data_IF_743807513828
#
_entry.id   IF_743807513828
#
_cell.length_a   1.000
_cell.length_b   1.000
_cell.length_c   1.000
_cell.angle_alpha   90.00
_cell.angle_beta   90.00
_cell.angle_gamma   90.00
#
_symmetry.space_group_name_H-M   'P 1'
#
loop_
_entity.id
_entity.type
_entity.pdbx_description
1 polymer ?
#
# COMPACT_ATOMS: atom_id res chain seq x y z
N UNK A 1 -0.04 11.76 -52.84
CA UNK A 1 0.13 11.96 -51.02
C UNK A 1 -1.40 11.49 -50.24
N UNK A 2 -2.15 10.73 -50.55
CA UNK A 2 -3.64 10.89 -49.70
C UNK A 2 -3.80 9.89 -48.72
N UNK A 3 -3.04 9.63 -47.49
CA UNK A 3 -3.38 8.68 -46.23
C UNK A 3 -5.26 9.17 -45.66
N UNK A 4 -5.89 8.92 -46.17
CA UNK A 4 -6.90 9.13 -45.88
C UNK A 4 -7.31 8.18 -44.02
N UNK A 5 -6.90 9.01 -43.00
CA UNK A 5 -7.53 8.58 -42.34
C UNK A 5 -8.77 8.18 -41.86
N UNK A 6 -8.93 6.78 -42.07
CA UNK A 6 -10.50 6.23 -41.98
C UNK A 6 -10.67 6.19 -40.37
N UNK A 7 -11.22 7.36 -39.74
CA UNK A 7 -11.61 7.09 -38.06
C UNK A 7 -11.91 5.56 -37.95
N UNK A 8 -11.02 4.46 -37.86
CA UNK A 8 -11.30 3.50 -36.79
C UNK A 8 -12.78 3.22 -35.85
N UNK A 9 -13.74 3.63 -36.53
CA UNK A 9 -14.82 3.51 -35.72
C UNK A 9 -15.18 1.99 -35.00
N UNK A 10 -15.07 1.53 -33.88
CA UNK A 10 -15.05 0.22 -33.52
C UNK A 10 -16.42 -0.10 -33.65
N UNK A 11 -16.92 -1.83 -33.63
CA UNK A 11 -17.79 -2.15 -34.35
C UNK A 11 -18.80 -2.69 -33.23
N UNK A 12 -18.59 -2.07 -31.99
CA UNK A 12 -19.42 -2.50 -30.93
C UNK A 12 -19.22 -0.95 -30.19
N UNK A 13 -20.53 0.01 -29.38
CA UNK A 13 -19.75 1.12 -29.23
C UNK A 13 -19.95 0.64 -27.07
N UNK A 14 -20.45 -0.99 -27.08
CA UNK A 14 -20.30 -1.15 -25.64
C UNK A 14 -19.37 -1.80 -25.39
N UNK A 15 -17.93 -1.51 -26.42
CA UNK A 15 -17.13 -2.51 -25.31
C UNK A 15 -15.85 -1.55 -25.56
N UNK A 16 -15.89 -1.21 -24.72
CA UNK A 16 -14.65 0.43 -24.43
C UNK A 16 -12.94 -0.04 -24.90
N UNK A 17 -12.76 -1.27 -24.43
CA UNK A 17 -11.89 -1.89 -24.65
C UNK A 17 -11.34 -2.00 -26.34
N UNK A 18 -12.48 -1.48 -27.35
CA UNK A 18 -12.27 -1.36 -28.71
C UNK A 18 -11.81 0.05 -29.12
N UNK A 19 -11.85 1.02 -28.42
CA UNK A 19 -11.20 2.51 -28.65
C UNK A 19 -9.69 2.41 -28.49
N UNK A 20 -9.45 1.77 -27.22
CA UNK A 20 -7.63 1.53 -27.26
C UNK A 20 -6.78 0.93 -28.06
N UNK A 21 -5.53 1.05 -28.04
CA UNK A 21 -4.55 0.11 -29.00
C UNK A 21 -5.04 -0.92 -28.07
N UNK A 22 -4.28 -2.32 -28.57
CA UNK A 22 -4.57 -3.84 -28.33
C UNK A 22 -3.65 -3.55 -27.10
N UNK A 23 -2.29 -3.27 -27.18
CA UNK A 23 -1.69 -3.24 -25.66
C UNK A 23 -2.20 -2.98 -24.69
N UNK A 24 -2.97 -1.47 -24.96
CA UNK A 24 -3.20 -0.86 -24.19
C UNK A 24 -4.40 -1.21 -23.26
N UNK A 25 -5.33 -1.83 -24.06
CA UNK A 25 -6.65 -2.17 -23.66
C UNK A 25 -5.95 -3.71 -22.97
N UNK A 26 -5.22 -4.72 -23.19
CA UNK A 26 -4.56 -5.90 -22.41
C UNK A 26 -4.10 -5.23 -21.25
N UNK A 27 -3.18 -4.52 -21.42
CA UNK A 27 -2.61 -4.02 -19.91
C UNK A 27 -3.74 -3.56 -18.50
N UNK A 28 -4.83 -2.92 -19.66
CA UNK A 28 -5.70 -2.14 -18.41
C UNK A 28 -6.67 -2.96 -17.64
N UNK A 29 -6.88 -4.35 -18.58
CA UNK A 29 -7.64 -5.55 -17.84
C UNK A 29 -6.52 -6.38 -16.75
N UNK A 30 -5.48 -6.19 -17.38
CA UNK A 30 -4.51 -6.75 -16.17
C UNK A 30 -4.62 -6.16 -14.78
N UNK A 31 -4.15 -4.93 -15.11
CA UNK A 31 -4.53 -4.38 -14.16
C UNK A 31 -5.68 -4.29 -13.34
N UNK A 32 -6.89 -4.28 -13.84
CA UNK A 32 -8.38 -4.46 -13.13
C UNK A 32 -8.23 -5.69 -12.42
N UNK A 33 -8.05 -6.97 -13.18
CA UNK A 33 -7.56 -8.03 -12.73
C UNK A 33 -7.02 -8.65 -11.15
N UNK A 34 -5.69 -7.77 -11.58
CA UNK A 34 -4.98 -7.43 -10.21
C UNK A 34 -5.24 -6.84 -9.07
N UNK A 35 -5.70 -5.06 -9.29
CA UNK A 35 -6.66 -4.50 -8.45
C UNK A 35 -7.85 -5.57 -7.64
N UNK A 36 -9.00 -6.34 -8.82
CA UNK A 36 -10.10 -7.07 -8.47
C UNK A 36 -9.42 -8.49 -6.49
N UNK A 37 -8.28 -9.12 -7.53
CA UNK A 37 -7.78 -9.65 -6.96
C UNK A 37 -7.04 -9.41 -5.23
N UNK A 38 -6.58 -8.39 -5.26
CA UNK A 38 -5.83 -7.83 -4.34
C UNK A 38 -7.31 -7.10 -2.97
N UNK A 39 -8.17 -6.22 -4.42
CA UNK A 39 -9.19 -6.18 -3.24
C UNK A 39 -9.47 -7.90 -2.33
N UNK A 40 -9.71 -8.56 -2.84
CA UNK A 40 -10.61 -9.76 -2.63
C UNK A 40 -9.21 -10.27 -1.35
N UNK A 41 -8.24 -10.23 -2.03
CA UNK A 41 -7.27 -10.60 -0.52
C UNK A 41 -7.34 -9.69 0.42
N UNK A 42 -7.35 -8.63 0.31
CA UNK A 42 -7.23 -7.66 1.34
C UNK A 42 -8.66 -7.49 2.29
N UNK A 43 -9.75 -8.17 1.21
CA UNK A 43 -11.36 -8.31 2.19
C UNK A 43 -11.27 -10.03 2.74
N UNK A 44 -10.85 -10.38 2.44
CA UNK A 44 -10.10 -11.96 3.35
C UNK A 44 -9.53 -11.99 4.40
N UNK A 45 -8.03 -11.37 4.41
CA UNK A 45 -7.21 -10.80 5.53
C UNK A 45 -7.88 -9.85 6.39
N UNK A 46 -8.96 -9.07 6.08
CA UNK A 46 -9.63 -8.67 7.14
C UNK A 46 -10.77 -8.61 7.98
N UNK A 47 -11.28 -9.86 7.52
CA UNK A 47 -12.23 -10.32 7.89
C UNK A 47 -11.85 -11.92 9.16
N UNK A 48 -10.71 -12.01 8.49
CA UNK A 48 -9.59 -12.45 9.03
C UNK A 48 -9.10 -12.31 10.56
N UNK A 49 -8.54 -11.18 10.38
CA UNK A 49 -8.32 -9.90 11.84
C UNK A 49 -9.22 -9.39 12.40
N UNK A 50 -10.98 -9.34 11.98
CA UNK A 50 -11.81 -8.93 12.86
C UNK A 50 -11.72 -9.48 14.25
N UNK A 51 -11.50 -10.51 14.82
CA UNK A 51 -11.70 -10.84 16.17
C UNK A 51 -10.56 -10.37 17.06
N UNK A 52 -9.57 -10.68 16.34
CA UNK A 52 -8.49 -9.68 16.80
C UNK A 52 -8.26 -8.80 17.22
N UNK A 53 -8.98 -7.78 16.18
CA UNK A 53 -9.02 -6.19 16.11
C UNK A 53 -10.43 -6.43 17.50
N UNK A 54 -11.47 -6.69 17.27
CA UNK A 54 -12.12 -6.85 18.17
C UNK A 54 -11.86 -6.65 19.79
N UNK A 55 -11.18 -7.42 19.95
CA UNK A 55 -10.31 -7.70 21.13
C UNK A 55 -9.50 -6.84 21.46
N UNK A 56 -8.39 -6.01 20.43
CA UNK A 56 -7.71 -4.90 20.59
C UNK A 56 -8.57 -3.84 21.12
N UNK A 57 -9.44 -3.68 20.40
CA UNK A 57 -10.46 -2.12 20.79
C UNK A 57 -11.45 -2.01 21.88
N UNK A 58 -11.94 -3.22 22.27
CA UNK A 58 -12.59 -3.94 23.71
C UNK A 58 -12.26 -3.39 24.35
N UNK A 59 -10.63 -4.15 24.69
CA UNK A 59 -9.56 -4.42 26.02
C UNK A 59 -9.10 -2.49 26.08
N UNK A 60 -9.62 -2.13 27.12
CA UNK A 60 -8.52 -0.52 27.54
C UNK A 60 -9.30 0.83 26.78
N UNK A 61 -8.65 1.78 27.06
CA UNK A 61 -8.97 2.83 27.13
C UNK A 61 -8.79 3.54 25.38
N UNK A 62 -9.31 4.10 24.44
CA UNK A 62 -9.16 4.79 23.21
C UNK A 62 -7.85 5.54 23.11
N UNK A 63 -6.79 4.72 22.74
CA UNK A 63 -5.89 5.48 22.87
C UNK A 63 -5.38 5.79 20.94
N UNK A 64 -4.47 7.27 20.80
CA UNK A 64 -4.24 8.01 19.84
C UNK A 64 -3.90 6.97 18.73
N UNK A 65 -2.95 6.00 19.06
CA UNK A 65 -2.45 5.10 18.02
C UNK A 65 -2.86 4.19 17.92
N UNK A 66 -4.41 3.35 18.29
CA UNK A 66 -5.53 2.22 18.10
C UNK A 66 -6.28 3.46 16.90
N UNK A 67 -6.80 5.11 16.86
CA UNK A 67 -7.43 5.45 16.08
C UNK A 67 -6.94 5.68 15.10
N UNK A 68 -5.30 5.96 14.99
CA UNK A 68 -4.47 6.11 13.98
C UNK A 68 -4.23 5.01 12.98
N UNK A 69 -4.81 3.54 13.97
CA UNK A 69 -4.46 2.51 13.07
C UNK A 69 -5.70 2.13 12.29
N UNK A 70 -6.63 2.28 12.94
CA UNK A 70 -8.48 2.66 12.27
C UNK A 70 -8.32 2.93 10.81
N UNK A 71 -7.75 4.36 11.40
CA UNK A 71 -7.78 5.22 10.46
C UNK A 71 -6.88 4.78 9.08
N UNK A 72 -6.15 4.28 9.06
CA UNK A 72 -5.15 3.37 8.26
C UNK A 72 -5.60 3.00 7.46
N UNK A 73 -6.49 2.02 8.39
CA UNK A 73 -6.74 0.18 7.62
C UNK A 73 -8.38 0.68 7.08
N UNK A 74 -8.89 1.78 7.81
CA UNK A 74 -10.22 2.08 6.87
C UNK A 74 -9.84 2.80 5.47
N UNK A 75 -8.55 3.71 5.21
CA UNK A 75 -8.09 4.55 4.58
C UNK A 75 -7.76 3.52 3.52
N UNK A 76 -6.92 2.46 3.71
CA UNK A 76 -6.15 1.33 2.37
C UNK A 76 -7.89 0.44 2.26
N UNK A 77 -8.45 0.26 2.81
CA UNK A 77 -9.91 -0.48 2.55
C UNK A 77 -10.36 0.45 1.17
N UNK A 78 -10.65 1.62 1.83
CA UNK A 78 -10.90 2.72 0.43
C UNK A 78 -10.65 3.20 -0.79
N UNK A 79 -9.24 3.24 -0.40
CA UNK A 79 -8.21 3.03 -1.85
C UNK A 79 -8.59 1.84 -2.42
N UNK A 80 -8.59 0.33 -1.86
CA UNK A 80 -8.19 -0.81 -2.69
C UNK A 80 -9.92 -0.75 -3.60
N UNK A 81 -11.24 -0.49 -2.58
CA UNK A 81 -12.27 -0.07 -2.96
C UNK A 81 -12.58 0.93 -4.06
N UNK A 82 -11.87 2.19 -4.23
CA UNK A 82 -12.02 3.00 -5.03
C UNK A 82 -11.11 2.63 -6.12
N UNK A 83 -10.30 2.36 -6.04
CA UNK A 83 -9.17 1.80 -7.55
C UNK A 83 -9.92 0.93 -8.61
N UNK A 84 -10.65 0.05 -7.65
CA UNK A 84 -11.60 -1.06 -8.42
C UNK A 84 -12.66 -0.41 -9.39
N UNK A 85 -13.38 0.39 -8.43
CA UNK A 85 -14.23 1.07 -9.18
C UNK A 85 -14.18 1.77 -10.47
N UNK A 86 -12.71 2.60 -9.67
CA UNK A 86 -12.28 3.60 -10.98
C UNK A 86 -12.15 2.54 -12.11
N UNK A 87 -11.86 1.46 -12.22
CA UNK A 87 -11.17 0.36 -13.24
C UNK A 87 -12.31 -0.49 -14.28
N UNK A 88 -13.52 -0.75 -13.71
CA UNK A 88 -14.67 -1.44 -13.86
C UNK A 88 -16.15 -0.63 -13.81
N UNK A 89 -16.01 0.16 -13.06
CA UNK A 89 -17.45 0.98 -13.32
C UNK A 89 -17.28 2.09 -14.05
N UNK A 90 -18.60 2.81 -14.57
CA UNK A 90 -18.67 4.11 -15.05
C UNK A 90 -18.63 5.21 -13.73
N UNK A 91 -17.48 6.53 -14.32
CA UNK A 91 -17.67 7.66 -13.59
C UNK A 91 -17.82 8.49 -14.20
N UNK A 92 -18.36 9.09 -14.02
CA UNK A 92 -19.00 10.67 -14.08
C UNK A 92 -17.95 11.67 -14.42
N UNK A 93 -16.85 11.75 -13.31
CA UNK A 93 -15.87 12.65 -13.52
C UNK A 93 -14.50 12.10 -13.27
N UNK A 94 -13.66 11.09 -14.10
CA UNK A 94 -12.08 10.21 -14.16
C UNK A 94 -11.02 11.63 -12.80
N UNK A 95 -11.16 12.59 -13.25
CA UNK A 95 -10.35 13.54 -13.03
C UNK A 95 -10.77 13.62 -11.27
N UNK A 96 -11.51 13.92 -10.63
CA UNK A 96 -12.09 13.84 -9.34
C UNK A 96 -12.14 12.29 -8.95
N UNK A 97 -11.83 11.35 -9.47
CA UNK A 97 -12.20 10.16 -8.49
C UNK A 97 -10.96 9.63 -8.54
N UNK A 98 -10.00 10.05 -9.41
CA UNK A 98 -8.23 9.97 -9.20
C UNK A 98 -7.62 10.85 -8.01
N UNK A 99 -8.15 11.72 -7.90
CA UNK A 99 -7.85 12.67 -6.77
C UNK A 99 -8.01 12.13 -5.55
N UNK A 100 -9.25 11.59 -5.66
CA UNK A 100 -9.64 10.70 -3.95
C UNK A 100 -8.94 9.20 -3.89
N UNK A 101 -8.85 9.15 -4.84
CA UNK A 101 -7.80 7.59 -4.93
C UNK A 101 -6.33 8.46 -4.01
N UNK A 102 -5.71 9.01 -5.02
CA UNK A 102 -4.47 9.53 -4.61
C UNK A 102 -4.35 10.34 -3.23
N UNK A 103 -5.49 10.59 -2.52
CA UNK A 103 -5.61 11.00 -1.06
C UNK A 103 -5.34 10.12 -0.27
N UNK A 104 -6.19 9.08 -0.20
CA UNK A 104 -6.73 8.01 0.33
C UNK A 104 -5.14 6.81 0.65
N UNK A 105 -4.13 6.61 -1.04
CA UNK A 105 -2.83 6.14 -1.07
C UNK A 105 -2.33 7.14 -0.20
N UNK A 106 -2.13 8.42 0.02
CA UNK A 106 -1.48 9.35 0.66
C UNK A 106 -1.39 9.15 1.86
N UNK A 107 -2.53 8.88 2.32
CA UNK A 107 -2.79 8.92 4.42
C UNK A 107 -2.84 7.48 4.48
N UNK A 108 -2.80 6.56 3.55
CA UNK A 108 -2.85 4.83 3.90
C UNK A 108 -1.17 5.12 4.22
N UNK A 109 0.01 5.20 2.77
CA UNK A 109 1.54 5.21 2.79
C UNK A 109 2.17 5.75 3.71
N UNK A 110 1.28 7.41 3.94
CA UNK A 110 2.13 8.53 5.13
C UNK A 110 1.91 7.56 6.72
N UNK A 111 0.49 7.01 6.75
CA UNK A 111 0.28 5.93 8.22
C UNK A 111 1.11 4.73 8.85
N UNK A 112 0.95 4.20 7.25
CA UNK A 112 2.07 3.07 7.13
C UNK A 112 3.31 3.30 7.56
N UNK A 113 4.27 3.99 6.75
CA UNK A 113 5.53 4.71 7.14
C UNK A 113 5.72 5.20 8.53
N UNK A 114 4.81 6.14 8.84
CA UNK A 114 5.07 6.40 10.10
C UNK A 114 5.36 5.39 11.17
N UNK A 115 3.93 4.58 11.12
CA UNK A 115 3.84 2.98 12.65
C UNK A 115 5.70 2.77 11.89
N UNK A 116 5.76 2.19 10.89
CA UNK A 116 7.09 1.77 10.24
C UNK A 116 7.97 2.64 11.42
N UNK A 117 7.94 3.53 11.25
CA UNK A 117 9.23 4.80 11.80
C UNK A 117 9.04 4.35 13.07
N UNK A 118 7.68 4.28 13.76
CA UNK A 118 7.85 4.05 15.33
C UNK A 118 8.10 2.93 15.84
N UNK A 119 7.92 2.16 15.19
CA UNK A 119 8.72 0.57 15.38
C UNK A 119 10.04 0.46 15.75
N UNK A 120 10.73 0.97 14.29
CA UNK A 120 12.27 1.16 14.33
C UNK A 120 12.79 1.63 15.42
N UNK A 121 12.08 3.31 16.13
CA UNK A 121 12.65 3.60 16.92
C UNK A 121 12.30 2.98 18.31
N UNK A 122 11.46 2.47 18.68
CA UNK A 122 11.23 1.51 19.69
C UNK A 122 12.36 0.33 19.91
N UNK A 123 12.38 -0.19 18.81
CA UNK A 123 13.54 -1.51 18.84
C UNK A 123 14.98 -0.64 19.18
N UNK A 124 15.12 0.39 18.41
CA UNK A 124 16.65 0.82 18.97
C UNK A 124 16.68 1.72 19.86
N UNK A 125 15.61 1.51 20.94
CA UNK A 125 15.70 2.46 22.23
C UNK A 125 16.10 4.19 21.75
N UNK A 126 15.39 4.69 21.02
CA UNK A 126 14.94 5.87 20.68
C UNK A 126 16.84 6.92 20.10
N UNK A 127 17.31 6.06 20.00
CA UNK A 127 18.89 6.68 19.13
C UNK A 127 18.61 7.62 18.48
N UNK A 128 19.01 8.57 18.55
CA UNK A 128 18.98 9.84 17.33
C UNK A 128 19.94 9.80 16.11
N UNK A 129 20.73 8.54 16.10
CA UNK A 129 21.46 8.50 14.69
C UNK A 129 20.02 7.50 14.08
N UNK A 130 19.60 7.06 14.47
CA UNK A 130 18.33 6.17 14.08
C UNK A 130 17.18 6.77 13.41
N UNK A 131 16.67 7.38 14.21
CA UNK A 131 15.47 8.31 14.36
C UNK A 131 15.60 9.49 13.22
N UNK A 132 16.88 9.89 12.82
CA UNK A 132 17.53 10.64 11.98
C UNK A 132 16.98 10.26 10.50
N UNK A 133 18.03 9.26 10.76
CA UNK A 133 18.08 8.37 9.34
C UNK A 133 16.32 7.41 8.92
N UNK A 134 15.75 7.55 9.66
CA UNK A 134 14.27 6.88 9.30
C UNK A 134 13.49 7.64 9.15
N UNK A 135 13.28 8.78 9.61
CA UNK A 135 12.81 10.50 9.42
C UNK A 135 13.22 10.91 8.59
N UNK A 136 14.25 10.94 7.75
CA UNK A 136 14.92 11.84 6.32
C UNK A 136 13.57 10.71 5.56
N UNK A 137 14.72 9.37 5.57
CA UNK A 137 13.55 8.86 4.28
C UNK A 137 12.21 8.95 4.30
N UNK A 138 11.25 8.47 5.41
CA UNK A 138 10.19 9.03 6.08
C UNK A 138 9.53 10.17 5.11
N UNK A 139 9.92 11.53 5.52
CA UNK A 139 9.98 12.92 5.17
C UNK A 139 10.07 12.22 3.03
N UNK A 140 11.25 12.25 2.83
CA UNK A 140 11.40 11.36 1.41
C UNK A 140 10.10 11.01 0.85
N UNK A 141 9.79 10.18 1.22
CA UNK A 141 8.77 9.09 0.66
C UNK A 141 7.56 10.21 1.32
N UNK A 142 6.91 10.86 2.01
CA UNK A 142 5.92 11.58 2.31
C UNK A 142 6.02 12.85 1.02
N UNK A 143 6.78 13.51 1.05
CA UNK A 143 7.74 14.27 -0.25
C UNK A 143 7.31 14.25 -1.59
N UNK A 144 7.34 12.74 -1.64
CA UNK A 144 7.05 12.11 -3.05
C UNK A 144 5.62 11.68 -3.59
N UNK A 145 5.01 11.14 -2.27
CA UNK A 145 3.95 10.92 -2.80
C UNK A 145 2.93 11.89 -2.57
N UNK A 146 3.16 12.60 -1.92
CA UNK A 146 2.50 14.25 -1.85
C UNK A 146 2.11 14.87 -3.06
N UNK A 147 2.95 14.52 -3.99
CA UNK A 147 2.87 15.25 -5.49
C UNK A 147 2.26 14.38 -6.41
N UNK A 148 2.23 12.45 -5.83
CA UNK A 148 1.35 12.26 -6.71
C UNK A 148 -0.13 12.56 -7.27
N UNK A 149 -0.99 13.14 -7.14
CA UNK A 149 -1.91 14.25 -7.47
C UNK A 149 -1.55 14.26 -8.83
N UNK A 150 -0.36 15.19 -8.67
CA UNK A 150 -0.19 15.99 -9.96
C UNK A 150 0.36 15.06 -11.04
N UNK A 151 0.60 14.17 -10.85
CA UNK A 151 1.72 12.67 -11.86
C UNK A 151 0.76 12.03 -13.02
N UNK A 152 -0.80 12.67 -12.56
CA UNK A 152 -1.75 11.39 -13.40
C UNK A 152 -2.53 12.82 -13.57
N UNK A 153 -3.22 12.47 -14.91
CA UNK A 153 -3.83 13.02 -15.87
C UNK A 153 -4.92 11.82 -16.33
N UNK A 154 -6.27 11.80 -16.13
CA UNK A 154 -6.84 10.52 -16.06
C UNK A 154 -8.34 11.29 -16.95
N UNK A 155 -8.63 10.58 -18.21
CA UNK A 155 -9.89 10.56 -19.15
C UNK A 155 -10.64 9.78 -19.22
N UNK A 156 -11.88 9.64 -19.89
CA UNK A 156 -12.89 9.22 -20.44
C UNK A 156 -12.39 7.90 -21.74
N UNK A 157 -12.69 7.04 -22.00
CA UNK A 157 -12.66 5.76 -22.77
C UNK A 157 -13.54 5.64 -23.59
N UNK A 158 -13.13 7.17 -24.79
CA UNK A 158 -13.90 7.46 -25.86
C UNK A 158 -15.30 7.66 -25.46
N UNK A 159 -16.33 7.41 -25.94
CA UNK A 159 -17.86 7.58 -25.72
C UNK A 159 -18.21 7.14 -24.76
N UNK A 160 -17.33 6.24 -24.10
CA UNK A 160 -17.98 5.35 -22.55
C UNK A 160 -17.54 6.01 -21.07
N UNK A 161 -18.50 5.65 -20.31
CA UNK A 161 -18.01 6.51 -19.01
C UNK A 161 -16.94 5.78 -18.33
N UNK A 162 -16.09 4.99 -18.28
CA UNK A 162 -15.00 3.97 -18.20
C UNK A 162 -13.75 4.70 -18.13
N UNK A 163 -13.10 4.91 -17.12
CA UNK A 163 -11.46 6.05 -16.76
C UNK A 163 -10.78 4.95 -17.44
N UNK A 164 -9.58 5.98 -17.81
CA UNK A 164 -8.16 5.38 -18.19
C UNK A 164 -6.98 7.11 -17.74
N UNK A 165 -6.04 6.64 -17.22
CA UNK A 165 -4.82 7.18 -17.08
C UNK A 165 -4.18 7.22 -18.39
N UNK A 166 -4.28 8.74 -18.95
CA UNK A 166 -3.90 9.63 -20.35
C UNK A 166 -2.73 9.96 -19.93
N UNK A 167 -1.84 9.96 -18.94
CA UNK A 167 -0.75 10.66 -18.46
C UNK A 167 -0.27 10.33 -17.23
N UNK A 168 1.14 9.52 -16.93
CA UNK A 168 1.56 9.27 -15.78
C UNK A 168 3.20 9.22 -15.69
N UNK A 169 3.37 10.45 -15.13
CA UNK A 169 4.75 11.00 -15.17
C UNK A 169 5.59 9.97 -14.59
N UNK A 170 6.91 9.47 -15.08
CA UNK A 170 7.73 8.77 -15.08
C UNK A 170 8.40 8.88 -13.32
N UNK A 171 8.41 9.80 -13.01
CA UNK A 171 9.06 10.13 -11.25
C UNK A 171 7.97 9.10 -10.57
N UNK A 172 6.89 8.92 -10.93
CA UNK A 172 5.69 8.35 -10.21
C UNK A 172 6.47 6.81 -9.54
N UNK A 173 7.65 6.26 -10.67
CA UNK A 173 7.66 4.67 -10.18
C UNK A 173 8.73 5.37 -9.19
N UNK A 174 9.51 6.10 -9.00
CA UNK A 174 10.19 6.61 -7.94
C UNK A 174 9.92 6.89 -7.14
N UNK A 175 8.59 7.54 -6.41
CA UNK A 175 8.06 7.25 -5.51
C UNK A 175 7.91 6.01 -4.50
N UNK A 176 7.25 4.97 -5.92
CA UNK A 176 7.33 3.76 -5.32
C UNK A 176 8.35 3.02 -5.09
N UNK A 177 9.37 3.01 -5.89
CA UNK A 177 10.57 2.81 -5.42
C UNK A 177 11.30 2.92 -3.95
N UNK A 178 11.11 4.29 -3.54
CA UNK A 178 11.55 5.33 -2.45
C UNK A 178 10.78 4.66 -1.15
N UNK A 179 9.32 4.09 -1.42
CA UNK A 179 8.39 3.54 -0.74
C UNK A 179 8.81 1.97 0.00
N UNK A 180 8.97 1.15 -1.46
CA UNK A 180 9.99 0.07 -0.92
C UNK A 180 11.09 0.13 -0.08
N UNK A 181 11.81 0.89 -0.93
CA UNK A 181 13.17 0.64 -0.45
C UNK A 181 12.92 1.22 1.22
N UNK A 182 12.12 1.99 1.58
CA UNK A 182 12.06 1.98 3.32
C UNK A 182 11.66 1.13 3.90
N UNK A 183 10.54 0.53 3.41
CA UNK A 183 9.95 -0.73 3.87
C UNK A 183 11.19 -1.78 4.07
N UNK A 184 11.69 -1.89 3.17
CA UNK A 184 12.75 -3.19 3.02
C UNK A 184 14.50 -2.85 4.29
N UNK A 185 14.42 -1.42 4.21
CA UNK A 185 15.02 -0.90 5.40
C UNK A 185 14.84 -0.81 6.33
N UNK A 186 13.48 -0.67 6.86
CA UNK A 186 12.92 -1.38 8.32
C UNK A 186 12.75 -2.30 8.37
N UNK A 187 12.53 -3.28 7.56
CA UNK A 187 12.30 -4.94 8.10
C UNK A 187 13.43 -5.39 8.45
N UNK A 188 14.72 -5.14 7.46
CA UNK A 188 16.08 -4.87 7.85
C UNK A 188 16.55 -5.04 9.15
N UNK A 189 16.49 -3.73 9.25
CA UNK A 189 16.77 -3.59 10.88
C UNK A 189 16.11 -3.64 12.09
N UNK A 190 14.87 -4.12 11.76
CA UNK A 190 13.87 -5.08 12.98
C UNK A 190 14.81 -6.04 13.00
N UNK A 191 15.06 -7.19 11.65
CA UNK A 191 15.21 -8.29 12.06
C UNK A 191 16.87 -8.33 12.60
N UNK A 192 17.80 -7.49 11.84
CA UNK A 192 18.99 -7.57 12.40
C UNK A 192 19.09 -7.33 13.92
N UNK A 193 18.32 -6.52 14.72
CA UNK A 193 18.39 -5.88 16.13
C UNK A 193 17.29 -7.35 16.73
N UNK A 194 16.53 -8.06 16.05
CA UNK A 194 16.36 -9.41 16.47
C UNK A 194 16.96 -10.64 16.38
N UNK A 195 18.15 -10.50 15.28
CA UNK A 195 18.80 -11.42 14.96
C UNK A 195 20.01 -11.22 16.30
N UNK A 196 20.74 -9.95 16.11
CA UNK A 196 21.53 -9.35 17.06
C UNK A 196 20.88 -9.82 18.70
N UNK A 197 19.86 -9.52 19.21
CA UNK A 197 19.67 -10.34 20.48
C UNK A 197 19.91 -11.56 21.05
N UNK A 198 19.42 -12.19 19.39
CA UNK A 198 19.38 -14.11 19.55
C UNK A 198 20.91 -14.10 19.67
N UNK A 199 22.11 -13.79 18.63
CA UNK A 199 23.13 -14.41 18.38
C UNK A 199 23.78 -14.30 19.95
N UNK A 200 23.23 -12.84 20.55
CA UNK A 200 24.60 -13.07 21.86
C UNK A 200 24.36 -14.10 22.70
N UNK A 201 22.77 -15.16 22.42
CA UNK A 201 22.44 -15.98 22.95
C UNK A 201 22.75 -17.46 22.28
N UNK A 202 24.31 -17.41 22.41
CA UNK A 202 25.00 -18.40 21.03
C UNK A 202 24.59 -19.63 21.03
N UNK A 203 23.24 -19.86 21.79
CA UNK A 203 22.15 -21.67 21.75
C UNK A 203 21.08 -21.69 21.07
N UNK A 204 20.50 -20.09 21.27
CA UNK A 204 19.12 -19.80 20.09
C UNK A 204 19.51 -20.41 18.95
N UNK A 205 20.54 -19.89 17.91
CA UNK A 205 20.59 -20.54 16.60
C UNK A 205 20.75 -21.72 16.01
N UNK A 206 21.46 -22.80 17.05
CA UNK A 206 20.85 -23.62 16.49
C UNK A 206 19.80 -24.54 16.64
N UNK A 207 18.56 -24.21 17.83
CA UNK A 207 17.32 -24.04 17.92
C UNK A 207 16.30 -23.72 17.00
N UNK A 208 17.15 -22.53 16.51
CA UNK A 208 16.00 -21.58 15.22
C UNK A 208 15.91 -22.66 14.29
N UNK A 209 17.04 -23.62 13.72
CA UNK A 209 17.48 -23.93 12.69
C UNK A 209 16.73 -25.62 12.89
N UNK A 210 16.38 -26.01 14.25
CA UNK A 210 15.88 -27.05 14.72
C UNK A 210 14.16 -27.40 14.70
N UNK A 211 13.65 -27.14 13.83
CA UNK A 211 12.70 -26.88 13.90
C UNK A 211 11.40 -26.98 14.79
N UNK A 212 11.58 -26.55 15.83
CA UNK A 212 10.88 -26.40 17.39
C UNK A 212 10.79 -25.44 17.69
N UNK A 213 11.49 -24.26 18.02
CA UNK A 213 11.65 -23.01 18.70
C UNK A 213 10.98 -21.60 17.40
N UNK A 214 10.53 -22.00 16.79
CA UNK A 214 9.96 -20.77 15.43
C UNK A 214 8.57 -20.10 16.44
N UNK A 215 7.84 -20.76 16.95
CA UNK A 215 6.80 -20.62 17.28
C UNK A 215 6.56 -19.71 18.60
N UNK A 216 7.66 -19.49 19.17
CA UNK A 216 7.68 -18.95 20.63
C UNK A 216 8.46 -17.78 20.50
N UNK A 217 9.56 -17.54 19.55
CA UNK A 217 10.12 -16.17 19.31
C UNK A 217 9.12 -15.73 18.36
N UNK A 218 7.87 -16.07 17.56
CA UNK A 218 7.29 -15.34 16.46
C UNK A 218 5.78 -15.05 18.16
N UNK A 219 5.72 -16.02 18.99
CA UNK A 219 4.87 -15.74 20.14
C UNK A 219 5.46 -14.37 20.88
N UNK A 220 6.60 -14.60 21.52
CA UNK A 220 7.25 -13.23 22.16
C UNK A 220 7.12 -12.14 21.02
N UNK A 221 7.68 -12.08 19.76
CA UNK A 221 7.61 -11.12 18.63
C UNK A 221 6.20 -10.35 18.93
N UNK A 222 4.81 -11.56 18.79
CA UNK A 222 3.99 -10.88 18.84
C UNK A 222 3.40 -10.00 19.89
N UNK A 223 3.33 -11.09 21.12
CA UNK A 223 3.42 -10.22 22.39
C UNK A 223 4.49 -8.88 22.95
N UNK A 224 5.40 -8.93 22.27
CA UNK A 224 6.08 -7.67 22.25
C UNK A 224 5.27 -6.34 21.64
N UNK A 225 4.87 -6.69 20.24
CA UNK A 225 4.22 -6.30 19.31
C UNK A 225 2.99 -5.83 19.98
N UNK A 226 2.29 -6.31 20.56
CA UNK A 226 1.00 -6.26 21.72
C UNK A 226 1.33 -5.10 22.71
N UNK A 227 2.69 -5.03 23.42
CA UNK A 227 2.82 -3.90 24.31
C UNK A 227 3.05 -2.84 23.63
N UNK A 228 3.22 -2.99 22.31
CA UNK A 228 2.68 -1.59 21.67
C UNK A 228 1.69 -0.97 21.17
N UNK A 229 0.40 -1.69 21.78
CA UNK A 229 -0.34 -0.94 21.51
C UNK A 229 -1.54 -1.10 22.92
N UNK A 230 -1.00 -1.49 23.92
CA UNK A 230 -1.34 -1.38 25.33
C UNK A 230 -0.87 -0.31 26.53
#
# INVERSE_FOLDING_TARGET
MSSSTASLQPPNPYTPMAYLPPELAALHQLEAYVYVASLGALVWDWLMSIPDEYRILSAGRISKSKVAYISARLSTLGFCVLIVIYQVAPVSNCQTMIYIVEILLILSSSTNNLLLFIRVRAVYGKSRSVTAFFGFWYLVVLGTTAAGPWAIEAAHIGPTNLCINTNVQTWLTSSTMSNAINGTLVFLAISYRISSRSISGRSATRRFLRSDGAPRVLKDLLHQGQLCYL
#
